data_IF_794200519086
#
_entry.id   IF_794200519086
#
_cell.length_a   1.000
_cell.length_b   1.000
_cell.length_c   1.000
_cell.angle_alpha   90.00
_cell.angle_beta   90.00
_cell.angle_gamma   90.00
#
_symmetry.space_group_name_H-M   'P 1'
#
loop_
_entity.id
_entity.type
_entity.pdbx_description
1 polymer ?
#
# COMPACT_ATOMS: atom_id res chain seq x y z
N UNK A 1 24.14 -60.08 2.77
CA UNK A 1 23.86 -58.71 2.16
C UNK A 1 23.46 -57.71 2.72
N UNK A 2 23.40 -57.15 3.33
CA UNK A 2 22.98 -55.85 4.86
C UNK A 2 22.17 -54.82 3.73
N UNK A 3 21.16 -54.65 3.04
CA UNK A 3 20.49 -53.73 2.49
C UNK A 3 20.62 -52.62 3.21
N UNK A 4 20.60 -52.64 4.32
CA UNK A 4 20.93 -50.76 4.78
C UNK A 4 21.53 -49.85 4.65
N UNK A 5 22.46 -49.94 3.89
CA UNK A 5 23.47 -49.35 3.17
C UNK A 5 23.27 -48.32 2.08
N UNK A 6 21.69 -47.72 1.52
CA UNK A 6 21.45 -46.67 0.75
C UNK A 6 20.60 -45.69 1.66
N UNK A 7 21.27 -45.03 2.04
CA UNK A 7 20.39 -43.13 3.27
C UNK A 7 20.86 -42.48 1.41
N UNK A 8 19.53 -42.66 0.85
CA UNK A 8 19.20 -41.56 -0.16
C UNK A 8 19.40 -40.37 0.56
N UNK A 9 20.26 -39.61 0.67
CA UNK A 9 19.57 -38.27 0.72
C UNK A 9 19.00 -37.44 0.08
N UNK A 10 17.87 -37.00 0.50
CA UNK A 10 16.69 -36.17 -0.19
C UNK A 10 17.51 -34.87 -0.76
N UNK A 11 17.55 -34.69 -1.94
CA UNK A 11 18.27 -33.47 -2.66
C UNK A 11 17.40 -32.76 -1.95
N UNK A 12 17.49 -31.51 -1.07
CA UNK A 12 17.14 -29.79 -1.66
C UNK A 12 16.68 -29.63 -2.65
N UNK A 13 15.47 -29.18 -3.42
CA UNK A 13 15.22 -28.73 -4.38
C UNK A 13 15.80 -27.40 -4.31
N UNK A 14 16.25 -26.45 -5.16
CA UNK A 14 16.64 -25.38 -5.15
C UNK A 14 15.56 -24.44 -4.67
N UNK A 15 15.54 -23.63 -3.86
CA UNK A 15 14.38 -22.65 -3.59
C UNK A 15 13.76 -22.06 -4.70
N UNK A 16 12.61 -22.66 -5.06
CA UNK A 16 12.05 -22.00 -6.31
C UNK A 16 11.23 -20.73 -5.86
N UNK A 17 12.29 -19.33 -5.74
CA UNK A 17 11.24 -18.13 -5.80
C UNK A 17 10.55 -17.90 -7.36
N UNK A 18 9.19 -18.25 -7.17
CA UNK A 18 8.54 -17.55 -8.47
C UNK A 18 8.63 -16.27 -8.77
N UNK A 19 9.05 -16.16 -10.25
CA UNK A 19 9.20 -15.00 -10.86
C UNK A 19 8.04 -13.53 -10.31
N UNK A 20 8.58 -12.64 -9.22
CA UNK A 20 8.01 -11.69 -8.68
C UNK A 20 6.66 -11.00 -9.48
N UNK A 21 5.21 -10.98 -9.99
CA UNK A 21 4.45 -10.77 -10.99
C UNK A 21 4.47 -8.80 -11.00
N UNK A 22 5.36 -8.34 -11.63
CA UNK A 22 5.38 -6.55 -11.73
C UNK A 22 4.24 -5.98 -11.95
N UNK A 23 3.48 -6.30 -12.18
CA UNK A 23 1.78 -6.37 -12.25
C UNK A 23 1.22 -6.73 -11.12
N UNK A 24 1.50 -7.38 -10.08
CA UNK A 24 0.48 -7.31 -8.63
C UNK A 24 0.64 -6.71 -7.81
N UNK A 25 -0.56 -6.63 -7.37
CA UNK A 25 -0.83 -5.68 -6.02
C UNK A 25 0.19 -5.06 -5.21
N UNK A 26 1.20 -5.97 -4.93
CA UNK A 26 2.19 -5.99 -3.67
C UNK A 26 3.16 -5.24 -4.50
N UNK A 27 3.62 -4.81 -5.94
CA UNK A 27 3.99 -4.57 -6.52
C UNK A 27 3.76 -2.70 -6.96
N UNK A 28 2.23 -3.06 -6.89
CA UNK A 28 1.65 -1.89 -7.26
C UNK A 28 1.80 -0.82 -5.97
N UNK A 29 1.59 -1.66 -5.00
CA UNK A 29 1.51 -0.96 -3.31
C UNK A 29 3.11 0.06 -3.43
N UNK A 30 3.78 -1.25 -3.15
CA UNK A 30 5.14 -0.80 -3.10
C UNK A 30 5.67 0.87 -3.89
N UNK A 31 4.80 0.75 -5.27
CA UNK A 31 5.32 2.25 -5.93
C UNK A 31 4.75 3.17 -5.74
N UNK A 32 2.96 3.20 -5.17
CA UNK A 32 2.17 3.90 -4.62
C UNK A 32 2.71 4.54 -3.65
N UNK A 33 2.85 3.78 -2.64
CA UNK A 33 3.97 3.85 -1.01
C UNK A 33 5.10 4.77 -1.31
N UNK A 34 5.91 4.76 -2.37
CA UNK A 34 7.08 5.70 -2.54
C UNK A 34 6.68 6.81 -3.30
N UNK A 35 5.91 6.75 -4.38
CA UNK A 35 5.08 7.82 -4.49
C UNK A 35 4.27 8.77 -3.89
N UNK A 36 3.64 7.97 -2.56
CA UNK A 36 3.14 8.73 -1.35
C UNK A 36 4.25 9.68 -0.90
N UNK A 37 5.26 8.52 -0.26
CA UNK A 37 6.21 9.20 0.80
C UNK A 37 7.09 10.43 0.17
N UNK A 38 7.04 10.48 -1.70
CA UNK A 38 8.30 10.90 -1.65
C UNK A 38 7.19 12.63 -2.11
N UNK A 39 6.08 12.71 -2.15
CA UNK A 39 5.15 14.02 -2.20
C UNK A 39 5.16 14.32 -0.52
N UNK A 40 4.80 13.34 -0.07
CA UNK A 40 4.40 13.92 1.31
C UNK A 40 6.09 14.87 2.26
N UNK A 41 7.26 14.22 1.75
CA UNK A 41 8.19 14.78 2.08
C UNK A 41 8.64 16.07 1.29
N UNK A 42 7.86 16.90 0.29
CA UNK A 42 7.73 17.76 -0.24
C UNK A 42 6.65 18.74 0.67
N UNK A 43 6.35 18.51 1.32
CA UNK A 43 5.01 19.18 1.97
C UNK A 43 6.11 20.19 3.49
N UNK A 44 5.26 21.38 3.60
CA UNK A 44 5.57 21.98 5.03
C UNK A 44 4.85 21.11 6.38
N UNK A 45 5.29 21.78 7.42
CA UNK A 45 5.03 20.77 8.74
C UNK A 45 2.76 20.89 8.61
N UNK A 46 2.48 22.17 8.03
CA UNK A 46 1.28 22.52 8.18
C UNK A 46 0.42 21.37 7.65
N UNK A 47 0.62 21.35 6.60
CA UNK A 47 0.30 20.18 5.48
C UNK A 47 0.18 18.93 5.44
N UNK A 48 -0.73 17.64 5.19
CA UNK A 48 -0.46 16.52 5.08
C UNK A 48 -1.06 15.97 3.74
N UNK A 49 -0.91 14.75 3.46
CA UNK A 49 -1.20 14.07 1.89
C UNK A 49 -2.35 14.20 2.36
N UNK A 50 -3.43 15.08 1.36
CA UNK A 50 -4.55 14.42 0.96
C UNK A 50 -4.84 13.19 -0.27
N UNK A 51 -5.70 12.44 -0.27
CA UNK A 51 -6.18 11.74 -1.62
C UNK A 51 -7.78 11.91 -2.18
N UNK A 52 -7.44 12.10 -3.10
CA UNK A 52 -9.16 12.57 -3.92
C UNK A 52 -8.82 11.44 -5.15
N UNK A 53 -9.86 10.14 -4.89
CA UNK A 53 -10.39 9.53 -5.89
C UNK A 53 -10.99 9.84 -6.89
N UNK A 54 -10.97 9.75 -7.77
CA UNK A 54 -11.53 9.96 -8.98
C UNK A 54 -13.00 8.78 -9.97
N UNK A 55 -14.16 8.70 -9.14
CA UNK A 55 -14.68 7.26 -9.43
C UNK A 55 -15.90 7.87 -9.94
N UNK A 56 -16.00 7.63 -11.37
CA UNK A 56 -17.27 7.85 -12.35
C UNK A 56 -18.37 9.01 -11.81
N UNK A 57 -17.72 9.95 -11.72
CA UNK A 57 -18.47 11.47 -11.34
C UNK A 57 -18.25 11.75 -9.99
N UNK A 58 -18.12 10.73 -9.16
CA UNK A 58 -18.08 10.94 -7.63
C UNK A 58 -16.77 11.24 -7.38
N UNK A 59 -16.64 12.46 -6.69
CA UNK A 59 -15.41 12.49 -5.52
C UNK A 59 -15.10 12.03 -4.17
N UNK A 60 -14.43 11.18 -3.93
CA UNK A 60 -13.84 10.62 -2.55
C UNK A 60 -12.53 11.62 -2.23
N UNK A 61 -13.12 12.46 -0.92
CA UNK A 61 -11.90 12.91 -0.28
C UNK A 61 -11.62 12.58 0.62
N UNK A 62 -9.98 12.01 1.31
CA UNK A 62 -10.12 12.02 2.62
C UNK A 62 -8.67 12.32 2.83
N UNK A 63 -8.39 12.06 4.34
CA UNK A 63 -6.86 11.95 4.07
C UNK A 63 -6.52 10.37 4.86
N UNK A 64 -5.08 9.97 4.08
CA UNK A 64 -4.78 9.19 3.89
C UNK A 64 -3.95 8.71 5.42
N UNK A 65 -4.24 7.19 5.37
CA UNK A 65 -3.43 7.21 7.06
C UNK A 65 -2.37 5.97 6.94
N UNK A 66 -3.39 4.89 5.89
CA UNK A 66 -2.45 3.57 5.77
C UNK A 66 -2.80 2.97 3.90
N UNK A 67 -2.20 1.91 3.58
CA UNK A 67 -2.24 1.37 2.30
C UNK A 67 -2.01 0.03 2.26
N UNK A 68 -3.19 -0.69 1.95
CA UNK A 68 -3.10 -2.35 1.55
C UNK A 68 -3.44 -2.55 0.71
N UNK A 69 -2.93 -3.96 0.50
CA UNK A 69 -3.30 -5.04 -0.92
C UNK A 69 -3.39 -5.94 -0.48
N UNK A 70 -3.90 -7.07 -1.75
CA UNK A 70 -4.45 -8.17 -1.73
C UNK A 70 -4.21 -9.15 -3.39
N UNK A 71 -3.15 -9.78 -3.38
CA UNK A 71 -2.69 -10.40 -4.76
C UNK A 71 -3.69 -10.96 -5.69
N UNK A 72 -3.93 -10.83 -6.64
CA UNK A 72 -3.03 -10.63 -7.18
C UNK A 72 -3.27 -8.85 -7.76
N UNK A 73 -4.54 -8.86 -7.54
CA UNK A 73 -5.08 -6.94 -8.17
C UNK A 73 -5.75 -6.03 -6.83
N UNK A 74 -5.90 -6.23 -5.85
CA UNK A 74 -6.67 -5.63 -4.96
C UNK A 74 -5.20 -4.30 -4.41
N UNK A 75 -5.93 -3.12 -4.14
CA UNK A 75 -5.42 -2.17 -3.63
C UNK A 75 -6.23 -1.57 -2.35
N UNK A 76 -5.99 -1.38 -1.26
CA UNK A 76 -6.76 -1.02 -0.33
C UNK A 76 -6.31 0.56 0.37
N UNK A 77 -7.32 1.15 0.23
CA UNK A 77 -6.55 2.69 0.89
C UNK A 77 -7.76 3.11 2.23
N UNK A 78 -7.06 3.13 3.26
CA UNK A 78 -7.31 3.16 4.63
C UNK A 78 -7.26 4.84 5.01
N UNK A 79 -8.01 5.08 5.18
CA UNK A 79 -7.99 6.66 6.53
C UNK A 79 -9.20 7.45 6.73
N UNK A 80 -9.89 9.06 6.97
CA UNK A 80 -10.85 9.65 7.77
C UNK A 80 -11.32 10.56 6.99
N UNK A 81 -12.62 10.68 6.93
CA UNK A 81 -13.08 12.15 6.53
C UNK A 81 -12.53 13.16 7.01
N UNK A 82 -13.47 14.15 6.78
CA UNK A 82 -13.54 15.40 7.23
C UNK A 82 -13.37 15.54 8.90
N UNK A 83 -14.68 14.48 8.84
CA UNK A 83 -15.93 14.38 10.31
C UNK A 83 -15.10 13.66 11.06
N UNK A 84 -13.95 13.13 10.72
CA UNK A 84 -12.79 12.26 12.02
C UNK A 84 -13.88 10.89 11.33
N UNK A 85 -14.65 10.59 10.75
CA UNK A 85 -15.05 8.93 10.38
C UNK A 85 -14.22 8.19 9.17
N UNK A 86 -14.25 6.65 9.93
CA UNK A 86 -13.42 6.13 9.17
C UNK A 86 -14.04 5.56 7.94
N UNK A 87 -12.72 5.76 6.89
CA UNK A 87 -13.33 4.76 5.96
C UNK A 87 -11.95 4.00 5.04
N UNK A 88 -12.54 2.74 4.50
CA UNK A 88 -11.76 2.06 3.87
C UNK A 88 -12.34 2.13 2.15
N UNK A 89 -11.46 2.26 1.06
CA UNK A 89 -11.81 1.97 -0.47
C UNK A 89 -10.82 0.97 -1.04
N UNK A 90 -11.40 -0.10 -1.57
CA UNK A 90 -10.88 -1.08 -1.81
C UNK A 90 -10.82 -0.82 -3.60
N UNK A 91 -9.77 -1.22 -4.65
CA UNK A 91 -9.99 -1.10 -5.75
C UNK A 91 -9.22 -1.82 -6.16
N UNK A 92 -9.72 -2.40 -7.72
CA UNK A 92 -8.60 -2.83 -8.18
C UNK A 92 -7.51 -2.42 -8.80
N UNK A 93 -6.14 -2.59 -9.27
CA UNK A 93 -5.37 -2.06 -9.66
C UNK A 93 -5.41 -1.20 -11.01
N UNK A 94 -6.02 -1.94 -11.76
CA UNK A 94 -6.55 -1.60 -13.61
C UNK A 94 -7.49 0.11 -13.28
N UNK A 95 -7.88 0.34 -11.64
CA UNK A 95 -9.20 1.27 -11.82
C UNK A 95 -8.58 2.33 -10.98
N UNK A 96 -7.44 1.98 -10.43
CA UNK A 96 -6.50 2.98 -9.62
C UNK A 96 -6.45 4.48 -10.67
N UNK A 97 -7.21 5.53 -9.92
CA UNK A 97 -6.95 7.02 -10.45
C UNK A 97 -7.30 7.95 -9.52
N UNK A 98 -6.39 8.69 -8.86
CA UNK A 98 -6.11 9.34 -7.45
C UNK A 98 -5.48 10.85 -7.74
N UNK A 99 -5.70 11.91 -7.30
CA UNK A 99 -4.80 12.87 -7.34
C UNK A 99 -4.34 12.91 -5.50
N UNK A 100 -3.20 12.99 -5.25
CA UNK A 100 -1.78 13.97 -4.19
C UNK A 100 -2.45 15.15 -3.87
N UNK A 101 -2.87 16.17 -2.91
CA UNK A 101 -2.94 17.25 -3.11
C UNK A 101 -2.79 17.42 -1.07
N UNK A 102 -1.55 18.53 -1.59
CA UNK A 102 -1.59 19.47 0.31
C UNK A 102 -2.82 19.39 0.78
N UNK A 103 -3.18 18.70 2.41
CA UNK A 103 -4.61 19.08 2.96
C UNK A 103 -3.67 19.71 4.64
N UNK A 104 -5.15 20.62 4.94
CA UNK A 104 -4.41 21.01 5.99
C UNK A 104 -4.37 19.84 7.12
N UNK A 105 -3.83 19.62 8.28
CA UNK A 105 -3.30 18.52 9.19
C UNK A 105 -4.49 18.43 9.65
N UNK A 106 -5.12 17.67 10.25
CA UNK A 106 -6.49 17.05 11.20
C UNK A 106 -6.08 17.54 12.11
N UNK A 107 -4.54 17.51 12.90
CA UNK A 107 -4.51 17.77 14.06
C UNK A 107 -2.83 18.02 14.18
N UNK A 108 -2.79 19.43 14.28
CA UNK A 108 -2.01 20.44 14.20
C UNK A 108 -0.81 20.09 15.19
N UNK A 109 -1.37 19.73 16.31
CA UNK A 109 -0.66 19.78 17.73
C UNK A 109 0.52 18.73 18.10
N UNK A 110 -0.53 17.63 17.13
CA UNK A 110 0.33 16.39 16.97
C UNK A 110 1.50 16.64 16.14
N UNK A 111 2.72 15.81 16.08
CA UNK A 111 3.95 15.64 15.18
C UNK A 111 3.29 15.23 13.74
N UNK A 112 3.79 15.36 12.77
CA UNK A 112 3.30 15.11 11.34
C UNK A 112 3.58 13.48 11.16
N UNK A 113 2.43 12.50 11.25
CA UNK A 113 2.60 11.24 10.57
C UNK A 113 3.20 11.29 9.56
N UNK A 114 4.49 10.32 9.32
CA UNK A 114 4.60 9.63 8.11
C UNK A 114 3.57 8.63 8.11
N UNK A 115 3.03 8.27 6.53
CA UNK A 115 1.91 7.14 6.32
C UNK A 115 3.25 6.19 6.84
N UNK A 116 2.59 5.28 6.98
CA UNK A 116 3.18 3.81 7.42
C UNK A 116 2.78 2.96 7.27
N UNK A 117 3.16 2.61 6.34
CA UNK A 117 2.80 0.84 5.34
C UNK A 117 2.99 0.11 5.83
N UNK A 118 2.08 -0.84 6.74
CA UNK A 118 2.43 -1.91 7.21
C UNK A 118 2.90 -3.32 6.40
N UNK A 119 4.23 -3.57 6.18
CA UNK A 119 4.39 -4.29 5.10
C UNK A 119 3.89 -5.83 6.03
N UNK A 120 3.12 -6.36 5.48
CA UNK A 120 2.81 -8.21 5.85
C UNK A 120 4.27 -8.53 5.25
#
# INVERSE_FOLDING_TARGET
MDFNKLAFSTPKLPDFTPPVDKNSAGEFHKRLVEMINDFDKSLDEEHEVGMRLVTFGQTVQFHVEDLGYYNPSLIIFQGRTEDGSQIELIQHVSQISFLLMAVKRLNPESPKKRIGFNNE
#
